data_IF_895648553199
#
_entry.id   IF_895648553199
#
_cell.length_a   1.000
_cell.length_b   1.000
_cell.length_c   1.000
_cell.angle_alpha   90.00
_cell.angle_beta   90.00
_cell.angle_gamma   90.00
#
_symmetry.space_group_name_H-M   'P 1'
#
loop_
_entity.id
_entity.type
_entity.pdbx_description
1 polymer ?
#
# COMPACT_ATOMS: atom_id res chain seq x y z
N UNK A 1 -17.98 29.41 -16.52
CA UNK A 1 -18.47 28.40 -15.32
C UNK A 1 -19.78 28.08 -15.34
N UNK A 2 -20.71 26.60 -15.64
CA UNK A 2 -21.66 26.28 -14.88
C UNK A 2 -22.30 26.90 -13.11
N UNK A 3 -23.08 25.88 -13.26
CA UNK A 3 -23.87 25.78 -11.51
C UNK A 3 -22.91 24.91 -11.18
N UNK A 4 -21.43 25.21 -9.96
CA UNK A 4 -20.86 24.82 -9.21
C UNK A 4 -20.82 25.08 -7.97
N UNK A 5 -22.10 24.54 -7.23
CA UNK A 5 -21.92 25.35 -5.75
C UNK A 5 -21.11 24.22 -4.99
N UNK A 6 -20.49 23.19 -5.16
CA UNK A 6 -19.90 22.67 -4.36
C UNK A 6 -18.27 23.10 -4.47
N UNK A 7 -17.58 23.16 -5.67
CA UNK A 7 -16.64 23.82 -5.38
C UNK A 7 -16.27 25.57 -4.99
N UNK A 8 -17.38 26.06 -5.29
CA UNK A 8 -17.68 27.59 -4.41
C UNK A 8 -17.55 27.12 -3.04
N UNK A 9 -18.40 26.27 -2.61
CA UNK A 9 -18.23 26.11 -0.88
C UNK A 9 -16.87 26.18 -0.29
N UNK A 10 -16.26 25.01 -1.14
CA UNK A 10 -14.78 23.93 -0.88
C UNK A 10 -14.18 25.66 -1.04
N UNK A 11 -13.84 26.60 -2.29
CA UNK A 11 -13.02 27.68 -2.09
C UNK A 11 -13.51 28.48 -0.73
N UNK A 12 -14.36 28.51 -0.66
CA UNK A 12 -14.86 30.05 0.65
C UNK A 12 -14.67 29.02 1.83
N UNK A 13 -14.57 27.74 2.09
CA UNK A 13 -14.19 26.81 3.11
C UNK A 13 -12.75 27.43 3.48
N UNK A 14 -11.56 27.38 2.36
CA UNK A 14 -9.85 27.42 2.01
C UNK A 14 -9.80 29.03 2.52
N UNK A 15 -10.58 29.55 2.32
CA UNK A 15 -10.17 31.29 2.42
C UNK A 15 -10.89 31.36 3.57
N UNK A 16 -11.80 31.73 3.86
CA UNK A 16 -12.39 31.77 4.85
C UNK A 16 -11.60 31.12 6.82
N UNK A 17 -11.17 29.98 6.10
CA UNK A 17 -10.01 29.60 7.03
C UNK A 17 -8.85 29.79 6.96
N UNK A 18 -8.56 30.73 5.65
CA UNK A 18 -7.02 30.68 5.53
C UNK A 18 -6.15 29.57 5.27
N UNK A 19 -6.58 28.53 4.76
CA UNK A 19 -5.58 26.66 5.09
C UNK A 19 -6.37 26.35 3.56
N UNK A 20 -5.27 25.18 3.24
CA UNK A 20 -5.40 24.44 1.88
C UNK A 20 -6.58 23.66 2.15
N UNK A 21 -7.49 22.96 0.82
CA UNK A 21 -8.24 22.46 1.21
C UNK A 21 -8.33 21.29 0.20
N UNK A 22 -8.08 19.71 0.44
CA UNK A 22 -8.46 18.59 -0.43
C UNK A 22 -9.40 18.14 -0.35
N UNK A 23 -10.10 18.05 -1.64
CA UNK A 23 -11.29 17.18 -1.29
C UNK A 23 -11.50 16.32 -2.82
N UNK A 24 -12.10 15.50 -2.30
CA UNK A 24 -12.83 14.22 -3.36
C UNK A 24 -14.03 14.30 -3.72
N UNK A 25 -14.22 14.56 -5.49
CA UNK A 25 -16.03 15.50 -5.71
C UNK A 25 -15.76 14.37 -7.15
N UNK A 26 -17.12 14.32 -7.58
CA UNK A 26 -17.29 14.03 -9.07
C UNK A 26 -17.05 15.10 -10.40
N UNK A 27 -15.99 14.75 -11.65
CA UNK A 27 -16.30 15.87 -12.10
C UNK A 27 -17.53 15.05 -13.76
N UNK A 28 -18.23 16.07 -14.58
CA UNK A 28 -18.54 15.40 -16.04
C UNK A 28 -17.78 16.74 -16.97
N UNK A 29 -17.56 15.56 -17.77
CA UNK A 29 -17.45 16.43 -19.10
C UNK A 29 -18.24 16.20 -20.00
N UNK A 30 -19.55 16.91 -20.38
CA UNK A 30 -20.19 16.55 -21.96
C UNK A 30 -19.25 16.46 -22.84
N UNK A 31 -19.75 15.29 -23.80
CA UNK A 31 -18.76 15.06 -25.20
C UNK A 31 -19.67 14.74 -26.39
N UNK A 32 -19.49 14.78 -27.22
CA UNK A 32 -20.53 14.07 -28.49
C UNK A 32 -19.92 13.22 -29.73
N UNK A 33 -20.58 12.81 -30.39
CA UNK A 33 -20.04 11.82 -31.23
C UNK A 33 -18.82 12.25 -32.40
N UNK A 34 -18.49 13.46 -32.57
CA UNK A 34 -17.08 13.74 -32.75
C UNK A 34 -15.88 13.64 -32.07
N UNK A 35 -16.26 12.81 -31.21
CA UNK A 35 -15.01 12.59 -29.87
C UNK A 35 -15.63 11.00 -30.00
N UNK A 36 -14.26 10.42 -30.78
CA UNK A 36 -14.31 8.71 -31.09
C UNK A 36 -14.66 7.77 -29.76
N UNK A 37 -14.01 8.56 -28.70
CA UNK A 37 -13.79 7.75 -27.22
C UNK A 37 -14.81 8.45 -26.60
N UNK A 38 -16.21 9.26 -26.42
CA UNK A 38 -17.41 9.77 -25.95
C UNK A 38 -18.07 8.29 -25.24
N UNK A 39 -18.61 8.28 -24.02
CA UNK A 39 -19.35 7.62 -23.77
C UNK A 39 -20.55 7.59 -24.63
N UNK A 40 -20.82 6.13 -24.53
CA UNK A 40 -22.55 6.42 -25.20
C UNK A 40 -23.77 7.30 -24.79
N UNK A 41 -23.44 7.61 -23.93
CA UNK A 41 -24.73 8.61 -23.16
C UNK A 41 -23.82 10.08 -22.54
N UNK A 42 -23.05 10.50 -23.76
CA UNK A 42 -22.80 11.90 -23.90
C UNK A 42 -22.04 12.55 -23.08
N UNK A 43 -21.32 11.88 -22.18
CA UNK A 43 -20.42 12.69 -20.93
C UNK A 43 -19.51 11.44 -20.87
N UNK A 44 -18.06 12.31 -20.07
CA UNK A 44 -17.08 11.71 -19.33
C UNK A 44 -17.69 11.94 -17.70
N UNK A 45 -17.24 11.03 -16.83
CA UNK A 45 -17.51 10.75 -15.53
C UNK A 45 -16.21 10.54 -14.71
N UNK A 46 -15.62 11.18 -13.79
CA UNK A 46 -13.99 11.15 -13.03
C UNK A 46 -14.88 11.05 -11.89
N UNK A 47 -13.87 10.06 -11.60
CA UNK A 47 -13.84 10.29 -9.56
C UNK A 47 -12.45 11.13 -9.45
N UNK A 48 -12.45 12.58 -8.74
CA UNK A 48 -11.70 13.81 -8.68
C UNK A 48 -11.73 14.26 -7.57
N UNK A 49 -10.08 14.47 -7.51
CA UNK A 49 -9.39 15.70 -6.40
C UNK A 49 -9.48 16.72 -7.30
N UNK A 50 -9.45 17.91 -6.07
CA UNK A 50 -9.64 19.10 -6.27
C UNK A 50 -9.02 19.33 -4.90
N UNK A 51 -8.21 20.73 -5.35
CA UNK A 51 -7.43 21.12 -4.48
C UNK A 51 -7.60 22.93 -4.72
N UNK A 52 -7.94 23.13 -3.06
CA UNK A 52 -7.83 24.62 -2.96
C UNK A 52 -6.91 25.46 -2.61
N UNK A 53 -6.57 26.53 -2.69
CA UNK A 53 -5.62 27.37 -1.67
C UNK A 53 -6.06 28.30 -0.40
N UNK A 54 -5.32 28.93 0.46
CA UNK A 54 -5.58 29.20 1.49
C UNK A 54 -6.31 30.78 0.88
N UNK A 55 -6.21 31.26 -0.50
CA UNK A 55 -7.62 32.05 -0.99
C UNK A 55 -8.48 31.83 -0.98
N UNK A 56 -8.97 30.81 -1.62
CA UNK A 56 -9.91 29.83 -2.13
C UNK A 56 -9.72 29.32 -3.49
N UNK A 57 -8.50 29.90 -4.36
CA UNK A 57 -8.10 29.65 -5.35
C UNK A 57 -8.15 27.65 -6.18
N UNK A 58 -9.43 27.27 -7.12
CA UNK A 58 -8.36 26.36 -7.64
C UNK A 58 -6.90 25.71 -8.21
N UNK A 59 -6.23 25.01 -7.16
CA UNK A 59 -4.61 25.17 -7.78
C UNK A 59 -4.42 23.35 -8.49
N UNK A 60 -5.23 22.83 -8.26
CA UNK A 60 -5.46 21.25 -8.39
C UNK A 60 -6.69 20.66 -9.29
N UNK A 61 -6.52 20.14 -10.26
CA UNK A 61 -7.73 18.72 -10.28
C UNK A 61 -6.95 17.85 -11.07
N UNK A 62 -7.23 16.90 -10.23
CA UNK A 62 -6.90 15.14 -10.63
C UNK A 62 -8.09 14.49 -10.81
N UNK A 63 -7.84 13.92 -12.06
CA UNK A 63 -8.78 12.48 -12.13
C UNK A 63 -8.31 11.12 -12.17
N UNK A 64 -8.86 10.37 -10.82
CA UNK A 64 -8.34 8.89 -10.47
C UNK A 64 -8.27 7.95 -12.10
N UNK A 65 -6.80 7.49 -12.02
CA UNK A 65 -6.12 6.70 -13.22
C UNK A 65 -6.56 5.30 -12.99
N UNK A 66 -6.74 4.86 -11.83
CA UNK A 66 -6.56 3.30 -11.65
C UNK A 66 -7.36 2.92 -11.15
N UNK A 67 -9.00 2.76 -11.34
CA UNK A 67 -10.54 2.75 -11.08
C UNK A 67 -10.04 0.90 -10.17
N UNK A 68 -10.69 0.97 -9.33
CA UNK A 68 -11.06 -0.13 -8.18
C UNK A 68 -12.33 -0.97 -9.06
N UNK A 69 -12.05 -2.29 -8.74
CA UNK A 69 -13.18 -3.18 -9.51
C UNK A 69 -14.64 -3.01 -8.45
N UNK A 70 -15.93 -2.74 -9.52
CA UNK A 70 -16.65 -1.80 -8.95
C UNK A 70 -17.00 -0.34 -8.75
N UNK A 71 -15.88 0.51 -9.44
CA UNK A 71 -16.41 1.92 -9.75
C UNK A 71 -16.65 1.94 -11.31
N UNK A 72 -17.62 1.25 -11.89
CA UNK A 72 -18.28 1.31 -13.25
C UNK A 72 -19.08 2.63 -13.25
N UNK A 73 -19.55 3.52 -12.45
CA UNK A 73 -20.03 4.86 -12.37
C UNK A 73 -19.20 6.14 -12.89
N UNK A 74 -17.20 5.82 -12.86
CA UNK A 74 -16.02 6.34 -13.44
C UNK A 74 -15.72 5.97 -14.84
N UNK A 75 -15.24 7.07 -15.66
CA UNK A 75 -14.06 6.84 -16.65
C UNK A 75 -13.21 7.05 -16.20
N UNK A 76 -12.00 5.82 -16.38
CA UNK A 76 -10.74 6.65 -16.49
C UNK A 76 -10.42 7.17 -17.04
N UNK A 77 -9.16 8.52 -17.46
CA UNK A 77 -8.61 9.69 -18.13
C UNK A 77 -7.59 8.20 -19.06
N UNK A 78 -7.70 9.47 -20.44
CA UNK A 78 -7.09 8.54 -21.10
C UNK A 78 -5.99 8.46 -21.26
N UNK A 79 -5.00 9.22 -20.73
CA UNK A 79 -3.79 9.21 -20.50
C UNK A 79 -3.96 9.62 -18.96
N UNK A 80 -2.87 9.17 -18.15
CA UNK A 80 -2.58 9.60 -16.51
C UNK A 80 -2.15 11.03 -16.36
N UNK A 81 -2.67 11.44 -15.55
CA UNK A 81 -2.77 12.88 -15.00
C UNK A 81 -1.56 12.69 -14.36
N UNK A 82 -0.45 13.67 -14.52
CA UNK A 82 0.66 13.66 -13.94
C UNK A 82 0.38 15.28 -12.89
N UNK A 83 -0.30 15.88 -11.96
CA UNK A 83 -1.04 16.65 -11.28
C UNK A 83 0.06 17.16 -9.80
N UNK A 84 0.55 18.75 -9.88
CA UNK A 84 1.65 18.98 -8.80
C UNK A 84 1.37 20.69 -9.04
N UNK A 85 1.31 20.79 -7.72
CA UNK A 85 1.18 22.48 -7.28
C UNK A 85 2.32 22.92 -6.50
N UNK A 86 2.60 24.03 -6.96
CA UNK A 86 3.87 24.70 -5.66
C UNK A 86 3.15 25.38 -4.50
N UNK A 87 3.61 25.92 -3.46
CA UNK A 87 3.15 26.27 -2.11
C UNK A 87 4.72 26.64 -1.43
N UNK A 88 4.53 27.25 -0.49
CA UNK A 88 5.75 28.26 0.60
C UNK A 88 6.18 26.72 1.68
N UNK A 89 6.02 26.13 1.25
CA UNK A 89 6.17 24.73 1.88
C UNK A 89 6.20 23.74 1.30
N UNK A 90 6.48 23.09 0.49
CA UNK A 90 6.69 22.11 -0.61
C UNK A 90 5.89 22.40 -1.71
N UNK A 91 6.47 21.26 -2.83
CA UNK A 91 6.39 20.91 -4.06
C UNK A 91 4.97 19.71 -3.77
N UNK A 92 3.76 19.73 -4.21
CA UNK A 92 2.50 18.72 -3.73
C UNK A 92 2.72 17.92 -5.06
N UNK A 93 2.37 16.50 -4.69
CA UNK A 93 2.01 15.93 -6.03
C UNK A 93 0.79 14.84 -5.18
N UNK A 94 -0.44 14.59 -6.11
CA UNK A 94 -1.94 13.80 -5.63
C UNK A 94 -1.84 13.03 -6.64
N UNK A 95 -2.79 11.99 -5.71
CA UNK A 95 -2.94 10.85 -6.49
C UNK A 95 -4.27 9.93 -5.79
N UNK A 96 -4.95 9.49 -5.77
CA UNK A 96 -6.31 8.73 -5.30
C UNK A 96 -6.31 6.99 -4.71
N UNK A 97 -6.00 6.93 -3.48
CA UNK A 97 -6.57 5.04 -3.42
C UNK A 97 -5.39 4.00 -4.39
N UNK A 98 -6.17 3.35 -5.10
CA UNK A 98 -5.35 2.30 -5.76
C UNK A 98 -4.28 2.81 -6.52
N UNK A 99 -4.14 3.99 -7.08
CA UNK A 99 -3.31 4.51 -7.57
C UNK A 99 -1.76 4.26 -7.34
N UNK A 100 -1.98 4.17 -5.55
CA UNK A 100 -0.82 3.76 -5.13
C UNK A 100 0.02 2.72 -5.63
N UNK A 101 -0.63 1.36 -5.80
CA UNK A 101 -0.30 0.32 -5.95
C UNK A 101 0.56 0.20 -8.02
N UNK A 102 0.42 1.42 -8.68
CA UNK A 102 0.75 1.40 -9.88
C UNK A 102 1.85 2.41 -10.24
N UNK A 103 2.35 2.39 -11.71
CA UNK A 103 3.46 3.31 -11.81
C UNK A 103 2.98 5.05 -11.88
N UNK A 104 1.78 5.04 -12.70
CA UNK A 104 1.63 6.30 -13.37
C UNK A 104 -0.10 6.71 -12.29
N UNK A 105 -0.02 7.77 -11.55
CA UNK A 105 0.97 8.80 -11.43
C UNK A 105 1.78 8.89 -10.82
N UNK A 106 1.91 7.60 -9.69
CA UNK A 106 2.32 7.38 -8.48
C UNK A 106 3.73 7.56 -7.89
N UNK A 107 4.59 6.36 -9.23
CA UNK A 107 6.40 6.52 -8.94
C UNK A 107 6.19 7.47 -9.82
N UNK A 108 5.83 8.50 -11.00
CA UNK A 108 5.87 9.37 -12.02
C UNK A 108 5.83 10.99 -11.12
N UNK A 109 5.32 10.86 -10.16
CA UNK A 109 5.29 12.38 -9.14
C UNK A 109 6.79 12.49 -8.27
N UNK A 110 6.98 11.00 -7.74
CA UNK A 110 8.06 11.21 -7.24
C UNK A 110 9.38 11.33 -7.89
N UNK A 111 9.77 10.41 -8.86
CA UNK A 111 10.65 9.93 -9.62
C UNK A 111 10.90 11.28 -10.97
N UNK A 112 9.95 11.56 -11.54
CA UNK A 112 10.26 12.44 -12.34
C UNK A 112 10.03 14.14 -11.98
N UNK A 113 8.93 14.35 -11.20
CA UNK A 113 8.46 15.43 -10.82
C UNK A 113 8.95 15.84 -9.24
N UNK A 114 9.64 15.05 -8.70
CA UNK A 114 10.51 15.43 -7.32
C UNK A 114 9.28 16.06 -6.12
N UNK A 115 8.26 15.42 -6.49
CA UNK A 115 7.47 16.40 -4.99
C UNK A 115 7.71 15.98 -3.73
N UNK A 116 7.57 17.18 -2.76
CA UNK A 116 8.24 16.58 -1.53
C UNK A 116 7.21 16.07 -0.50
N UNK A 117 5.89 16.06 -1.13
CA UNK A 117 4.67 15.22 -0.32
C UNK A 117 3.72 15.05 -1.45
N UNK A 118 3.10 13.66 -0.89
CA UNK A 118 1.68 13.78 -1.70
C UNK A 118 0.57 13.73 -0.83
N UNK A 119 -0.38 14.22 -1.33
CA UNK A 119 -1.63 14.65 -0.50
C UNK A 119 -2.14 12.87 -1.40
N UNK A 120 -3.04 11.95 -0.73
CA UNK A 120 -3.70 10.94 -0.74
C UNK A 120 -5.34 11.26 -0.21
N UNK A 121 -6.05 11.18 -1.20
CA UNK A 121 -7.49 10.86 -0.67
C UNK A 121 -7.81 9.53 -0.91
N UNK A 122 -8.74 8.63 0.32
CA UNK A 122 -8.51 7.30 -0.17
C UNK A 122 -10.20 6.70 0.34
N UNK A 123 -10.16 5.41 -0.27
CA UNK A 123 -11.37 4.64 0.94
C UNK A 123 -10.99 3.41 0.64
N UNK A 124 -10.17 3.35 1.63
CA UNK A 124 -9.46 2.14 1.60
C UNK A 124 -9.75 0.58 2.29
N UNK A 125 -10.61 -0.60 1.81
CA UNK A 125 -10.59 -1.54 2.18
C UNK A 125 -9.23 -2.20 3.06
N UNK A 126 -9.61 -2.41 4.16
CA UNK A 126 -8.28 -3.17 4.99
C UNK A 126 -7.97 -4.24 4.65
N UNK A 127 -6.95 -4.85 3.89
CA UNK A 127 -6.81 -6.42 3.67
C UNK A 127 -5.52 -6.74 4.63
N UNK A 128 -5.38 -7.67 5.52
CA UNK A 128 -4.11 -8.12 6.01
C UNK A 128 -3.47 -9.12 5.19
N UNK A 129 -2.14 -9.74 5.13
CA UNK A 129 -1.18 -9.09 6.54
C UNK A 129 -0.45 -8.13 5.57
N UNK A 130 -0.68 -7.39 4.45
CA UNK A 130 0.44 -6.63 3.74
C UNK A 130 -0.74 -5.19 3.53
N UNK A 131 -1.62 -5.27 3.29
CA UNK A 131 -2.67 -3.73 2.57
C UNK A 131 -3.72 -3.68 3.66
N UNK A 132 -2.94 -3.44 4.48
CA UNK A 132 -3.92 -2.69 5.29
C UNK A 132 -3.34 -1.03 5.87
N UNK A 133 -4.63 -0.15 5.65
CA UNK A 133 -4.10 1.44 4.55
C UNK A 133 -3.16 2.08 6.05
N UNK A 134 -3.24 1.56 6.93
CA UNK A 134 -1.75 2.38 7.83
C UNK A 134 -0.50 1.81 7.73
N UNK A 135 -0.01 0.63 7.19
CA UNK A 135 0.63 -0.13 6.42
C UNK A 135 1.52 0.20 5.49
N UNK A 136 0.80 -0.09 4.51
CA UNK A 136 1.09 -0.09 3.11
C UNK A 136 1.16 1.37 2.70
N UNK A 137 0.22 2.15 3.20
CA UNK A 137 0.91 3.23 2.89
C UNK A 137 2.06 4.52 3.44
N UNK A 138 2.20 3.98 4.52
CA UNK A 138 3.40 4.61 5.51
C UNK A 138 4.86 3.80 5.22
N UNK A 139 4.55 2.64 4.51
CA UNK A 139 5.90 2.23 4.11
C UNK A 139 6.05 2.65 3.01
N UNK A 140 4.93 2.66 1.80
CA UNK A 140 5.27 3.24 0.92
C UNK A 140 5.53 4.72 0.69
N UNK A 141 6.00 5.64 1.70
CA UNK A 141 6.31 6.88 2.06
C UNK A 141 7.59 6.72 2.39
N UNK A 142 8.12 5.70 3.02
CA UNK A 142 9.82 5.40 3.49
C UNK A 142 10.28 4.58 2.39
N UNK A 143 9.92 4.20 1.46
CA UNK A 143 10.28 3.46 0.66
C UNK A 143 10.80 4.69 -0.96
N UNK A 144 9.75 5.37 -0.93
CA UNK A 144 9.45 6.98 -2.13
C UNK A 144 10.30 7.80 -1.39
N UNK A 145 10.44 7.94 -0.14
CA UNK A 145 10.83 8.96 0.23
C UNK A 145 10.21 10.08 0.49
N UNK A 146 9.09 10.12 0.74
CA UNK A 146 7.96 11.81 0.61
C UNK A 146 7.66 11.71 1.62
N UNK A 147 6.69 13.04 2.05
CA UNK A 147 6.44 13.11 3.20
C UNK A 147 4.25 12.78 2.50
N UNK A 148 3.69 11.80 3.26
CA UNK A 148 2.24 11.72 3.15
C UNK A 148 1.63 11.67 3.80
N UNK A 149 0.19 12.94 3.27
CA UNK A 149 -0.91 12.60 3.96
C UNK A 149 -2.47 11.64 3.41
N UNK A 150 -2.68 10.23 4.32
CA UNK A 150 -3.84 10.00 4.12
C UNK A 150 -4.39 9.79 4.74
N UNK A 151 -5.90 10.49 3.94
CA UNK A 151 -6.82 10.68 4.13
C UNK A 151 -7.87 9.78 4.20
N UNK A 152 -8.33 8.95 4.81
CA UNK A 152 -9.57 7.75 4.50
C UNK A 152 -10.71 8.04 4.79
N UNK A 153 -11.67 6.78 4.56
CA UNK A 153 -13.30 6.59 4.88
C UNK A 153 -12.75 6.05 6.40
N UNK A 154 -14.00 6.60 7.20
CA UNK A 154 -14.44 5.56 8.12
C UNK A 154 -15.62 4.92 8.23
N UNK A 155 -15.72 4.12 7.67
CA UNK A 155 -16.83 2.58 7.78
C UNK A 155 -16.04 1.21 8.03
N UNK A 156 -16.30 1.31 9.26
CA UNK A 156 -15.67 -0.40 9.81
C UNK A 156 -16.26 -1.50 9.26
N UNK A 157 -17.80 -1.39 8.82
CA UNK A 157 -18.43 -2.91 8.08
C UNK A 157 -17.93 -2.68 6.85
N UNK A 158 -17.35 -1.95 5.97
CA UNK A 158 -16.69 -1.87 5.07
C UNK A 158 -14.90 -2.34 5.31
N UNK A 159 -14.42 -2.50 6.61
CA UNK A 159 -13.05 -2.40 6.69
C UNK A 159 -12.24 -1.43 6.26
N UNK A 160 -13.35 -0.10 6.12
CA UNK A 160 -12.64 1.08 5.70
C UNK A 160 -12.34 2.03 7.62
N UNK A 161 -10.71 2.12 7.48
CA UNK A 161 -9.98 3.36 8.57
C UNK A 161 -8.72 2.98 8.33
N UNK A 162 -8.13 4.05 8.83
CA UNK A 162 -6.66 3.88 8.67
C UNK A 162 -6.53 5.69 8.22
N UNK A 163 -6.05 6.56 8.36
CA UNK A 163 -5.82 7.67 8.10
C UNK A 163 -4.46 7.78 8.60
N UNK A 164 -3.29 8.23 8.21
CA UNK A 164 -2.22 9.36 9.08
C UNK A 164 -1.53 10.06 8.63
N UNK A 165 -0.29 10.45 8.69
CA UNK A 165 0.38 11.63 8.27
C UNK A 165 2.11 10.84 8.23
N UNK A 166 2.46 10.59 7.31
CA UNK A 166 3.94 9.87 7.22
C UNK A 166 4.70 10.89 6.83
N UNK A 167 6.70 10.73 7.41
CA UNK A 167 7.55 11.41 6.68
C UNK A 167 8.62 10.17 6.18
N UNK A 168 9.42 10.19 5.58
CA UNK A 168 10.25 9.40 4.75
C UNK A 168 11.04 8.16 6.20
N UNK A 169 11.39 9.11 7.21
CA UNK A 169 12.14 8.00 8.25
C UNK A 169 10.77 7.59 9.41
N UNK A 170 9.77 7.98 9.25
CA UNK A 170 9.11 7.35 10.33
C UNK A 170 7.04 8.03 10.13
N UNK A 171 6.04 7.16 10.42
CA UNK A 171 4.77 7.51 10.65
C UNK A 171 5.03 8.74 11.71
N UNK A 172 4.79 9.83 11.56
CA UNK A 172 4.25 11.00 12.53
C UNK A 172 3.09 10.85 13.26
N UNK A 173 2.12 10.47 12.85
CA UNK A 173 0.44 10.48 13.32
C UNK A 173 0.17 9.22 12.15
N UNK A 174 -0.85 8.23 13.01
CA UNK A 174 -2.01 7.37 12.47
C UNK A 174 -2.95 6.94 13.25
N UNK A 175 -4.32 6.53 12.89
CA UNK A 175 -5.33 6.21 12.87
C UNK A 175 -5.97 4.80 12.80
N UNK A 176 -6.19 4.48 13.34
CA UNK A 176 -6.85 2.93 13.02
C UNK A 176 -8.12 2.68 14.07
N UNK A 177 -9.27 2.55 13.27
CA UNK A 177 -10.34 2.02 14.38
C UNK A 177 -11.26 1.72 13.72
N UNK A 178 -11.89 -0.15 14.51
CA UNK A 178 -12.74 -0.74 14.12
C UNK A 178 -13.86 -0.99 15.12
N UNK A 179 -13.92 0.05 15.85
CA UNK A 179 -14.35 -0.32 17.27
C UNK A 179 -15.81 0.82 16.85
N UNK A 180 -15.57 1.88 16.92
CA UNK A 180 -16.29 3.19 16.61
C UNK A 180 -16.81 3.85 15.07
N UNK A 181 -18.08 4.36 15.39
CA UNK A 181 -18.19 5.05 14.40
C UNK A 181 -17.65 6.55 14.06
N UNK A 182 -16.67 7.38 15.01
CA UNK A 182 -15.98 8.54 14.92
C UNK A 182 -15.39 8.75 14.29
N UNK A 183 -15.54 10.38 13.76
CA UNK A 183 -14.38 10.58 12.68
C UNK A 183 -12.99 11.13 13.57
N UNK A 184 -11.99 11.27 12.67
CA UNK A 184 -10.54 11.54 13.92
C UNK A 184 -10.12 12.75 12.56
N UNK A 185 -9.73 13.64 13.54
CA UNK A 185 -8.85 14.41 12.62
C UNK A 185 -7.76 14.40 13.44
N UNK A 186 -6.38 14.29 12.60
CA UNK A 186 -4.70 14.22 12.92
C UNK A 186 -3.79 15.51 12.38
N UNK A 187 -2.82 15.70 13.40
CA UNK A 187 -2.27 16.99 12.89
C UNK A 187 -0.81 16.50 13.21
N UNK A 188 -0.16 17.00 12.46
CA UNK A 188 1.68 17.08 12.86
C UNK A 188 2.17 17.65 11.62
N UNK A 189 3.39 18.37 12.55
CA UNK A 189 4.42 18.96 11.69
C UNK A 189 5.37 18.55 10.57
N UNK A 190 5.73 18.39 9.41
CA UNK A 190 6.54 17.91 8.84
C UNK A 190 7.70 19.13 8.45
N UNK A 191 8.59 18.22 7.78
CA UNK A 191 9.36 19.14 6.87
C UNK A 191 9.08 19.26 5.53
N UNK A 192 8.98 20.90 4.76
CA UNK A 192 8.57 21.28 3.60
C UNK A 192 9.30 20.85 2.58
N UNK A 193 10.64 20.18 3.24
CA UNK A 193 11.32 19.79 1.76
C UNK A 193 12.29 18.61 2.73
N UNK A 194 11.84 17.54 3.21
CA UNK A 194 12.14 16.60 3.63
C UNK A 194 13.71 16.25 3.03
N UNK A 195 14.73 15.91 4.15
CA UNK A 195 16.05 15.38 2.99
C UNK A 195 15.62 14.13 2.49
N UNK A 196 16.74 13.93 1.22
CA UNK A 196 16.95 13.02 0.76
C UNK A 196 17.44 12.04 1.74
N UNK A 197 16.31 10.62 1.53
CA UNK A 197 16.69 9.68 1.99
C UNK A 197 18.05 9.17 0.89
N UNK A 198 19.04 8.50 2.16
CA UNK A 198 20.13 7.72 1.09
C UNK A 198 19.36 6.43 0.14
N UNK A 199 19.85 6.75 -0.95
CA UNK A 199 19.29 5.73 -1.83
C UNK A 199 19.62 4.13 -1.39
N UNK A 200 18.44 3.64 -1.45
CA UNK A 200 18.73 1.85 -0.79
C UNK A 200 19.15 1.48 -2.08
N UNK A 201 19.89 0.09 -2.16
CA UNK A 201 20.28 -0.66 -2.59
C UNK A 201 19.43 -2.23 -2.39
N UNK A 202 18.22 -2.44 -2.70
CA UNK A 202 17.54 -3.64 -1.91
C UNK A 202 17.80 -4.60 -1.99
N UNK A 203 18.68 -4.92 -3.44
CA UNK A 203 19.89 -7.01 -2.85
C UNK A 203 20.97 -6.44 -2.91
N UNK A 204 21.78 -5.86 -2.36
CA UNK A 204 22.99 -5.18 -2.18
C UNK A 204 23.24 -6.34 -1.14
N UNK A 205 22.46 -6.23 -0.29
CA UNK A 205 23.53 -7.28 1.16
C UNK A 205 23.09 -8.39 0.91
N UNK A 206 21.69 -8.77 0.28
CA UNK A 206 21.01 -10.00 -0.10
C UNK A 206 21.83 -10.79 -0.99
N UNK A 207 22.14 -10.28 -2.06
CA UNK A 207 23.21 -10.99 -3.00
C UNK A 207 24.76 -11.65 -2.41
N UNK A 208 24.86 -10.81 -1.36
CA UNK A 208 26.31 -11.03 -0.88
C UNK A 208 26.70 -12.17 0.41
N UNK A 209 25.03 -12.99 0.49
CA UNK A 209 25.13 -13.77 1.54
C UNK A 209 24.70 -15.36 0.69
N UNK A 210 25.59 -16.38 1.41
CA UNK A 210 25.39 -17.67 1.41
C UNK A 210 24.06 -18.10 2.04
N UNK A 211 22.94 -18.80 1.39
CA UNK A 211 22.26 -19.44 1.94
C UNK A 211 22.46 -20.20 2.81
N UNK A 212 22.22 -20.46 4.17
CA UNK A 212 22.49 -21.25 5.38
C UNK A 212 21.70 -22.77 5.00
N UNK A 213 22.75 -24.04 4.71
CA UNK A 213 22.11 -25.06 4.37
C UNK A 213 21.41 -25.24 5.38
N UNK A 214 20.09 -24.80 5.03
CA UNK A 214 19.34 -25.99 6.71
C UNK A 214 18.09 -26.25 6.55
N UNK A 215 18.42 -27.67 6.11
CA UNK A 215 17.40 -29.06 5.68
C UNK A 215 15.73 -28.64 6.26
N UNK A 216 14.93 -27.35 6.27
CA UNK A 216 14.08 -27.01 6.83
C UNK A 216 13.08 -27.38 5.90
N UNK A 217 11.73 -27.72 6.19
CA UNK A 217 10.39 -28.38 5.44
C UNK A 217 9.96 -26.91 5.16
N UNK A 218 10.11 -26.72 3.49
CA UNK A 218 9.20 -25.78 3.17
C UNK A 218 8.04 -26.17 2.75
N UNK A 219 7.03 -25.27 2.88
CA UNK A 219 5.19 -25.17 2.35
C UNK A 219 4.75 -24.01 1.71
N UNK A 220 4.03 -24.60 1.03
CA UNK A 220 2.74 -23.68 0.21
C UNK A 220 1.70 -23.07 1.24
N UNK A 221 1.41 -21.42 0.91
CA UNK A 221 0.47 -20.92 1.98
C UNK A 221 -0.12 -19.59 0.79
N UNK A 222 -0.89 -19.50 1.08
CA UNK A 222 -1.97 -18.59 0.53
C UNK A 222 -1.63 -16.80 0.96
N UNK A 223 -1.01 -15.86 0.77
CA UNK A 223 -1.46 -14.53 1.07
C UNK A 223 -2.18 -13.96 -0.19
N UNK A 224 -3.59 -13.41 0.42
CA UNK A 224 -4.58 -12.35 -0.56
C UNK A 224 -4.22 -12.98 -2.20
N UNK A 225 -4.72 -14.26 -2.17
CA UNK A 225 -4.61 -15.11 -3.36
C UNK A 225 -3.80 -15.60 -4.15
N UNK A 226 -2.05 -15.03 -3.24
CA UNK A 226 -0.98 -15.46 -4.29
C UNK A 226 -0.69 -16.50 -3.39
N UNK A 227 0.41 -17.72 -3.61
CA UNK A 227 0.83 -18.92 -3.18
C UNK A 227 1.80 -18.71 -3.04
N UNK A 228 2.38 -18.30 -1.81
CA UNK A 228 4.09 -18.41 -1.35
C UNK A 228 4.66 -19.24 -1.24
N UNK A 229 6.07 -19.31 -0.98
CA UNK A 229 6.71 -20.58 -0.22
C UNK A 229 6.95 -20.08 0.93
N UNK A 230 6.82 -20.86 2.21
CA UNK A 230 6.75 -20.45 3.47
C UNK A 230 8.12 -21.68 3.68
N UNK A 231 8.24 -20.93 5.21
CA UNK A 231 9.31 -21.67 6.26
C UNK A 231 8.83 -21.47 7.39
N UNK A 232 8.76 -22.34 8.54
CA UNK A 232 8.48 -22.50 9.96
C UNK A 232 9.25 -21.54 10.81
N UNK A 233 9.58 -21.07 11.35
CA UNK A 233 10.38 -20.26 12.38
C UNK A 233 9.92 -21.16 13.81
N UNK A 234 11.26 -22.71 13.93
CA UNK A 234 11.37 -23.62 15.13
C UNK A 234 11.90 -22.83 16.26
N UNK A 235 12.83 -22.26 16.11
CA UNK A 235 13.65 -21.49 17.35
C UNK A 235 13.27 -20.44 17.74
N UNK A 236 13.74 -19.99 19.35
CA UNK A 236 13.36 -18.40 19.64
C UNK A 236 14.68 -17.82 18.98
N UNK A 237 15.63 -17.81 17.88
CA UNK A 237 16.32 -17.21 17.47
C UNK A 237 16.34 -18.18 16.24
N UNK A 238 17.14 -17.46 15.49
CA UNK A 238 17.21 -18.54 13.87
C UNK A 238 17.85 -17.17 12.43
N UNK A 239 18.72 -17.79 12.24
CA UNK A 239 18.89 -17.79 10.54
C UNK A 239 18.29 -18.36 9.77
N UNK A 240 17.31 -17.97 8.41
CA UNK A 240 16.51 -18.64 7.47
C UNK A 240 17.14 -17.69 6.41
N UNK A 241 16.82 -18.72 4.86
CA UNK A 241 16.63 -18.35 4.07
C UNK A 241 14.97 -19.26 3.21
N UNK A 242 14.68 -18.52 2.21
CA UNK A 242 13.38 -19.30 1.65
C UNK A 242 13.72 -18.67 0.11
N UNK A 243 13.30 -19.31 -0.89
CA UNK A 243 13.65 -18.54 -2.48
C UNK A 243 11.94 -19.02 -3.09
N UNK A 244 11.53 -17.94 -3.64
CA UNK A 244 10.51 -18.86 -4.78
C UNK A 244 11.00 -18.01 -6.14
N UNK A 245 11.38 -18.47 -7.35
CA UNK A 245 11.82 -18.24 -8.42
C UNK A 245 13.11 -17.27 -8.22
N UNK A 246 12.94 -15.84 -8.58
CA UNK A 246 14.21 -15.20 -8.87
C UNK A 246 14.27 -14.07 -7.46
N UNK A 247 13.17 -14.73 -6.29
CA UNK A 247 13.64 -14.09 -5.74
C UNK A 247 13.67 -15.05 -3.82
N UNK A 248 15.00 -14.83 -3.51
CA UNK A 248 15.37 -15.13 -1.99
C UNK A 248 15.41 -14.57 -0.97
N UNK A 249 15.15 -14.62 0.10
CA UNK A 249 13.92 -13.93 1.85
C UNK A 249 15.30 -14.25 2.69
N UNK A 250 15.62 -13.24 3.06
CA UNK A 250 16.90 -13.83 4.54
C UNK A 250 16.40 -13.65 5.34
N UNK A 251 16.11 -14.14 6.61
CA UNK A 251 15.56 -13.46 8.19
C UNK A 251 17.00 -13.67 8.81
N UNK A 252 16.85 -13.25 10.02
CA UNK A 252 17.80 -13.04 11.20
C UNK A 252 16.76 -12.66 12.11
N UNK A 253 16.52 -13.41 13.35
CA UNK A 253 15.64 -12.95 14.19
C UNK A 253 15.92 -13.23 15.70
N UNK A 254 15.18 -12.72 16.68
CA UNK A 254 15.41 -13.37 18.31
C UNK A 254 13.97 -12.96 18.77
N UNK A 255 13.14 -13.93 18.99
CA UNK A 255 12.09 -13.64 20.05
C UNK A 255 12.50 -13.18 21.48
N UNK A 256 11.60 -12.60 21.93
CA UNK A 256 11.76 -12.59 23.29
C UNK A 256 11.32 -13.97 24.47
N UNK A 257 10.58 -14.44 23.63
CA UNK A 257 10.15 -16.04 24.17
C UNK A 257 9.71 -16.90 23.49
N UNK A 258 9.97 -17.98 22.99
CA UNK A 258 9.12 -18.97 21.77
C UNK A 258 7.99 -19.28 22.77
N UNK A 259 6.81 -18.79 22.21
CA UNK A 259 5.26 -19.35 22.94
C UNK A 259 4.78 -20.94 21.49
N UNK A 260 4.44 -21.10 22.67
CA UNK A 260 4.13 -22.83 21.78
C UNK A 260 2.23 -22.71 21.57
N UNK A 261 1.63 -21.56 21.46
CA UNK A 261 0.79 -21.46 21.09
C UNK A 261 0.22 -20.55 20.01
N UNK A 262 1.70 -19.80 19.15
CA UNK A 262 2.00 -19.17 18.21
C UNK A 262 2.70 -19.59 17.33
N UNK A 263 2.71 -19.22 15.99
CA UNK A 263 3.13 -19.96 15.01
C UNK A 263 4.03 -18.61 14.05
N UNK A 264 4.97 -18.25 13.56
CA UNK A 264 5.76 -17.56 12.70
C UNK A 264 6.20 -17.93 11.45
N UNK A 265 6.07 -17.75 10.44
CA UNK A 265 7.22 -18.03 9.14
C UNK A 265 7.65 -17.19 8.87
N UNK A 266 8.76 -17.05 7.96
CA UNK A 266 9.10 -16.58 6.56
C UNK A 266 9.00 -17.10 5.41
N UNK A 267 8.40 -16.10 4.40
CA UNK A 267 7.61 -15.95 3.18
C UNK A 267 8.11 -15.64 1.99
N UNK A 268 8.41 -16.12 1.02
CA UNK A 268 8.92 -15.20 -0.46
C UNK A 268 7.74 -15.49 -1.34
N UNK A 269 7.48 -14.66 -2.34
CA UNK A 269 6.55 -14.34 -3.52
C UNK A 269 7.45 -14.14 -4.52
N UNK A 270 7.19 -14.08 -5.93
CA UNK A 270 7.87 -14.02 -6.64
C UNK A 270 6.89 -14.06 -7.84
N UNK A 271 5.91 -13.59 -8.66
CA UNK A 271 5.00 -13.52 -9.11
C UNK A 271 3.60 -12.35 -9.62
N UNK A 272 3.00 -12.58 -10.36
CA UNK A 272 1.62 -11.83 -10.92
C UNK A 272 0.57 -11.62 -10.31
N UNK A 273 0.04 -10.99 -9.28
CA UNK A 273 -1.25 -10.77 -9.09
C UNK A 273 -2.58 -10.54 -9.72
N UNK A 274 -3.36 -11.33 -9.70
CA UNK A 274 -4.20 -10.94 -10.76
C UNK A 274 -6.19 -11.06 -9.99
N UNK A 275 -6.00 -11.38 -8.73
CA UNK A 275 -7.50 -11.55 -7.96
C UNK A 275 -7.88 -9.38 -8.15
N UNK A 276 -9.02 -9.00 -8.11
CA UNK A 276 -9.43 -7.34 -8.04
C UNK A 276 -8.21 -6.44 -8.73
N UNK A 277 -7.23 -6.95 -9.04
CA UNK A 277 -6.51 -6.09 -10.29
C UNK A 277 -5.17 -6.65 -10.43
N UNK A 278 -4.50 -6.52 -11.66
CA UNK A 278 -3.25 -7.16 -12.21
C UNK A 278 -1.82 -6.36 -11.69
N UNK A 279 -1.17 -6.92 -10.82
CA UNK A 279 0.02 -6.43 -10.80
C UNK A 279 1.35 -7.20 -9.99
N UNK A 280 2.35 -7.52 -10.46
CA UNK A 280 3.45 -8.18 -10.24
C UNK A 280 4.17 -7.61 -8.84
N UNK A 281 4.65 -8.50 -8.33
CA UNK A 281 4.83 -8.64 -7.05
C UNK A 281 6.44 -9.15 -6.68
N UNK A 282 7.25 -8.94 -5.76
CA UNK A 282 8.57 -9.70 -5.11
C UNK A 282 8.15 -9.34 -3.84
N UNK A 283 8.02 -10.25 -2.74
CA UNK A 283 7.39 -10.12 -1.36
C UNK A 283 8.38 -11.21 -0.23
N UNK A 284 8.92 -10.02 0.53
CA UNK A 284 9.74 -11.22 1.60
C UNK A 284 9.24 -10.61 2.63
N UNK A 285 8.32 -11.82 3.51
CA UNK A 285 7.94 -11.45 5.11
C UNK A 285 7.90 -12.35 6.04
N UNK A 286 8.13 -11.70 7.00
CA UNK A 286 7.72 -12.63 8.59
C UNK A 286 6.75 -12.33 8.49
N UNK A 287 5.63 -13.13 9.06
CA UNK A 287 4.37 -13.08 9.64
C UNK A 287 3.68 -13.63 10.86
N UNK A 288 2.74 -13.84 11.84
CA UNK A 288 1.98 -14.56 12.50
C UNK A 288 1.40 -15.09 11.85
N UNK A 289 1.41 -16.35 11.58
CA UNK A 289 0.22 -17.91 10.98
C UNK A 289 -1.09 -17.21 12.37
N UNK A 290 -2.81 -17.31 11.47
CA UNK A 290 -3.66 -17.10 12.13
C UNK A 290 -3.66 -18.39 13.52
N UNK A 291 -3.72 -19.19 13.56
CA UNK A 291 -3.21 -20.45 14.08
C UNK A 291 -1.97 -20.98 14.10
N UNK A 292 -1.97 -22.27 14.66
CA UNK A 292 -0.77 -22.79 15.21
C UNK A 292 -0.84 -23.63 13.56
N UNK A 293 -1.89 -24.44 13.11
CA UNK A 293 -1.80 -24.83 11.67
C UNK A 293 -1.25 -24.34 10.28
N UNK A 294 -0.37 -25.11 10.04
CA UNK A 294 0.63 -24.12 8.99
C UNK A 294 -0.32 -23.54 7.79
N UNK A 295 -1.49 -24.54 7.11
CA UNK A 295 -2.64 -24.18 6.24
C UNK A 295 -2.66 -22.45 6.79
N UNK A 296 -3.18 -22.53 7.88
CA UNK A 296 -3.25 -20.62 7.77
C UNK A 296 -2.45 -19.26 7.92
N UNK A 297 -1.21 -19.97 7.78
CA UNK A 297 0.02 -19.18 7.66
C UNK A 297 -0.73 -18.18 6.39
N UNK A 298 -0.51 -16.34 6.19
CA UNK A 298 -1.27 -15.49 5.40
C UNK A 298 -2.44 -15.23 5.64
N UNK A 299 -3.51 -16.26 6.44
CA UNK A 299 -4.66 -15.18 6.32
C UNK A 299 -4.47 -14.55 7.06
N UNK A 300 -5.83 -13.13 7.22
CA UNK A 300 -5.89 -12.06 8.10
C UNK A 300 -5.71 -12.39 9.59
N UNK A 301 -4.59 -11.92 9.98
CA UNK A 301 -4.69 -11.99 11.44
C UNK A 301 -4.25 -9.99 12.12
N UNK A 302 -5.18 -10.00 13.24
CA UNK A 302 -5.27 -8.86 13.91
C UNK A 302 -4.58 -8.72 15.44
N UNK A 303 -4.45 -10.13 16.09
CA UNK A 303 -3.59 -9.70 17.16
C UNK A 303 -2.45 -10.91 17.20
N UNK A 304 -1.59 -10.55 18.14
CA UNK A 304 -0.33 -11.56 18.71
C UNK A 304 0.31 -11.34 19.96
N UNK A 305 0.91 -11.92 19.98
CA UNK A 305 1.61 -12.04 21.67
C UNK A 305 3.27 -11.88 21.50
N UNK A 306 3.67 -12.41 20.48
CA UNK A 306 5.02 -12.97 20.50
C UNK A 306 6.10 -11.62 20.08
N UNK A 307 6.17 -11.14 21.45
CA UNK A 307 7.39 -9.78 21.42
C UNK A 307 9.16 -10.38 20.45
N UNK A 308 9.77 -9.55 19.66
CA UNK A 308 10.99 -10.01 18.65
C UNK A 308 11.88 -8.66 19.70
N UNK A 309 12.55 -9.27 20.06
CA UNK A 309 14.48 -8.43 20.69
C UNK A 309 14.86 -7.71 19.11
N UNK A 310 15.29 -8.72 18.49
CA UNK A 310 15.96 -7.92 17.16
C UNK A 310 14.93 -9.03 16.30
N UNK A 311 15.22 -8.35 15.09
CA UNK A 311 14.90 -9.45 13.50
C UNK A 311 15.78 -8.35 12.72
N UNK A 312 15.96 -8.90 11.18
CA UNK A 312 16.65 -8.41 10.55
C UNK A 312 15.91 -9.17 8.77
N UNK A 313 15.51 -8.15 7.75
CA UNK A 313 14.86 -8.60 6.93
C UNK A 313 15.36 -8.12 5.48
N UNK A 314 15.94 -9.04 4.27
CA UNK A 314 16.40 -8.84 2.96
C UNK A 314 15.93 -9.53 1.98
N UNK A 315 15.96 -9.02 1.07
CA UNK A 315 16.07 -10.00 -0.22
C UNK A 315 16.34 -9.69 -1.31
N UNK A 316 16.76 -10.68 -2.20
CA UNK A 316 17.48 -10.54 -3.57
C UNK A 316 16.15 -10.09 -4.51
N UNK A 317 15.73 -8.64 -4.48
CA UNK A 317 14.68 -7.84 -5.27
C UNK A 317 15.33 -7.39 -6.21
N UNK A 318 14.54 -7.84 -7.59
CA UNK A 318 14.95 -7.09 -9.00
C UNK A 318 14.30 -5.93 -9.29
N UNK A 319 13.98 -5.48 -8.36
CA UNK A 319 13.44 -3.78 -8.56
C UNK A 319 13.75 -2.89 -7.26
N UNK A 320 13.93 -1.52 -7.41
CA UNK A 320 13.98 -0.63 -6.49
C UNK A 320 12.88 0.48 -5.84
N UNK A 321 11.74 -0.20 -6.47
CA UNK A 321 10.38 0.13 -5.66
C UNK A 321 10.30 -0.96 -4.68
N UNK A 322 10.61 -0.95 -3.36
CA UNK A 322 10.28 -1.81 -2.62
C UNK A 322 10.04 -0.84 -0.87
N UNK A 323 8.68 -1.26 -0.64
CA UNK A 323 8.06 -0.60 0.77
C UNK A 323 7.79 -1.30 2.06
N UNK A 324 8.89 -0.89 3.04
CA UNK A 324 9.14 -1.80 4.08
C UNK A 324 7.84 -1.44 5.28
N UNK A 325 7.59 -2.69 5.37
CA UNK A 325 6.27 -2.43 6.54
C UNK A 325 7.23 -3.45 7.51
N UNK A 326 6.37 -2.63 8.96
CA UNK A 326 6.61 -3.73 10.43
C UNK A 326 5.23 -3.10 11.15
N UNK A 327 4.17 -4.12 10.94
CA UNK A 327 2.68 -3.67 11.80
C UNK A 327 2.70 -4.74 13.18
N UNK A 328 2.18 -4.13 13.76
CA UNK A 328 2.17 -4.71 15.11
C UNK A 328 0.70 -5.08 15.85
N UNK A 329 0.67 -6.07 16.73
CA UNK A 329 -0.70 -6.24 17.31
C UNK A 329 -1.62 -5.50 17.49
N UNK A 330 -2.61 -5.66 16.68
CA UNK A 330 -4.04 -4.39 17.40
C UNK A 330 -3.95 -3.70 16.02
N UNK A 331 -2.93 -3.77 14.91
CA UNK A 331 -2.99 -3.11 14.06
C UNK A 331 -2.20 -1.25 14.47
N UNK A 332 -0.93 -1.69 14.83
CA UNK A 332 -0.18 -0.95 15.50
C UNK A 332 1.35 -0.58 14.55
N UNK A 333 1.53 0.70 14.07
CA UNK A 333 2.76 0.71 13.50
C UNK A 333 4.01 1.22 14.53
N UNK A 334 4.97 1.26 14.13
CA UNK A 334 6.41 0.81 15.25
C UNK A 334 7.01 2.18 14.67
N UNK A 335 6.95 3.66 15.03
CA UNK A 335 7.16 4.19 14.61
C UNK A 335 8.88 4.89 15.68
N UNK A 336 9.82 4.77 14.68
CA UNK A 336 11.62 4.82 15.62
C UNK A 336 11.70 3.91 16.20
N UNK A 337 11.21 2.46 15.90
CA UNK A 337 11.72 0.80 16.30
C UNK A 337 12.85 0.51 15.31
N UNK A 338 12.69 0.66 13.73
CA UNK A 338 13.36 -0.08 12.96
C UNK A 338 13.43 1.10 11.90
N UNK A 339 14.57 0.44 11.24
CA UNK A 339 15.19 1.32 9.81
C UNK A 339 15.49 0.44 9.03
N UNK A 340 15.84 1.48 7.71
CA UNK A 340 16.21 0.69 6.59
C UNK A 340 17.47 0.88 6.09
N UNK A 341 18.52 -0.20 6.43
CA UNK A 341 20.02 0.48 5.83
C UNK A 341 20.45 0.74 4.41
N UNK A 342 21.22 0.93 3.98
CA UNK A 342 21.59 1.61 2.70
C UNK A 342 21.64 -0.08 1.46
N UNK A 343 22.38 -1.05 2.43
CA UNK A 343 22.27 -2.65 2.12
C UNK A 343 21.13 -2.92 1.21
N UNK A 344 20.32 -2.39 1.96
CA UNK A 344 18.49 -3.28 1.43
C UNK A 344 18.32 -3.89 2.61
N UNK A 345 18.58 -4.27 3.88
CA UNK A 345 17.90 -4.76 5.22
C UNK A 345 17.24 -3.46 5.74
N UNK A 346 16.19 -4.50 5.93
CA UNK A 346 15.08 -3.83 7.01
C UNK A 346 15.26 -4.53 8.52
N UNK A 347 16.00 -3.67 9.84
CA UNK A 347 16.25 -4.00 10.63
C UNK A 347 15.70 -3.14 11.81
N UNK A 348 15.26 -3.56 12.97
CA UNK A 348 14.60 -3.47 14.39
C UNK A 348 16.06 -2.65 15.10
N UNK A 349 15.98 -1.88 15.36
CA UNK A 349 16.47 -0.77 16.59
C UNK A 349 16.93 -1.12 17.48
N UNK A 350 15.59 -1.11 17.72
CA UNK A 350 15.54 -1.79 19.65
C UNK A 350 14.83 -3.05 19.34
N UNK A 351 14.35 -3.82 20.63
CA UNK A 351 13.27 -4.45 20.89
C UNK A 351 11.68 -3.51 20.73
N UNK A 352 10.68 -4.41 19.99
CA UNK A 352 9.75 -3.37 19.75
C UNK A 352 8.80 -3.46 20.67
N UNK A 353 7.74 -2.22 20.93
CA UNK A 353 7.05 -2.19 22.04
C UNK A 353 6.02 -2.85 21.94
N UNK A 354 5.79 -3.81 20.94
CA UNK A 354 4.86 -4.62 21.05
C UNK A 354 4.99 -5.80 20.22
N UNK A 355 3.89 -7.04 20.27
CA UNK A 355 4.27 -8.07 19.28
C UNK A 355 3.76 -7.58 17.92
N UNK A 356 4.51 -8.66 17.34
CA UNK A 356 4.70 -8.42 15.61
C UNK A 356 3.47 -9.27 15.30
N UNK A 357 2.37 -8.35 13.83
CA UNK A 357 1.92 -9.56 13.16
C UNK A 357 2.89 -9.55 11.95
N UNK A 358 3.52 -8.67 11.49
CA UNK A 358 4.33 -9.05 9.73
C UNK A 358 5.60 -7.97 10.23
N UNK A 359 6.58 -8.46 9.86
CA UNK A 359 7.64 -7.46 8.63
C UNK A 359 8.10 -8.11 7.41
N UNK A 360 7.52 -6.63 6.69
CA UNK A 360 7.59 -7.49 5.09
C UNK A 360 8.06 -6.07 4.26
N UNK A 361 9.35 -6.91 3.14
CA UNK A 361 9.13 -6.04 2.54
C UNK A 361 8.88 -5.89 1.19
N UNK A 362 8.01 -5.18 0.58
CA UNK A 362 6.53 -5.59 -0.02
C UNK A 362 7.13 -4.63 -1.46
N UNK A 363 7.72 -4.97 -2.91
CA UNK A 363 8.60 -4.74 -4.07
C UNK A 363 7.44 -4.89 -5.16
N UNK A 364 7.37 -3.88 -6.19
CA UNK A 364 6.88 -3.89 -7.18
C UNK A 364 7.63 -3.62 -8.42
N UNK A 365 7.29 -4.87 -9.40
CA UNK A 365 8.00 -4.47 -10.57
C UNK A 365 6.82 -4.04 -11.58
N UNK A 366 7.04 -2.81 -11.86
CA UNK A 366 5.72 -2.26 -12.74
C UNK A 366 5.43 -2.95 -14.29
N UNK A 367 7.08 -2.83 -14.82
CA UNK A 367 7.42 -3.35 -16.29
C UNK A 367 6.60 -4.47 -16.29
N UNK A 368 6.47 -5.39 -15.23
CA UNK A 368 5.95 -7.12 -15.49
C UNK A 368 4.20 -7.22 -15.14
N UNK A 369 3.77 -6.15 -15.34
CA UNK A 369 2.22 -6.16 -14.73
C UNK A 369 1.60 -6.17 -16.26
N UNK A 370 2.13 -6.09 -17.04
CA UNK A 370 1.92 -6.52 -18.57
C UNK A 370 2.24 -7.42 -19.46
N UNK A 371 2.65 -8.76 -18.91
CA UNK A 371 3.13 -9.65 -19.17
C UNK A 371 2.67 -10.95 -20.29
N UNK A 372 2.72 -10.41 -21.69
CA UNK A 372 2.11 -10.62 -22.58
C UNK A 372 1.37 -12.84 -22.75
N UNK A 373 2.01 -13.36 -21.85
CA UNK A 373 1.68 -14.97 -21.37
C UNK A 373 -0.09 -14.40 -20.78
N UNK A 374 -0.36 -14.17 -20.00
CA UNK A 374 -1.89 -14.16 -19.21
C UNK A 374 -2.70 -14.30 -20.18
N UNK A 375 -2.40 -13.91 -22.15
CA UNK A 375 -3.37 -13.77 -22.56
C UNK A 375 -3.78 -15.62 -23.42
N UNK A 376 -2.94 -16.55 -22.58
CA UNK A 376 -3.38 -18.09 -23.31
C UNK A 376 -3.90 -18.92 -22.18
N UNK A 377 -4.40 -18.76 -21.41
CA UNK A 377 -4.85 -19.83 -20.37
C UNK A 377 -5.99 -19.39 -19.83
N UNK A 378 -6.70 -20.77 -20.42
CA UNK A 378 -8.06 -21.18 -20.59
C UNK A 378 -8.47 -21.01 -19.40
N UNK A 379 -7.95 -21.32 -17.81
CA UNK A 379 -8.44 -21.28 -16.68
C UNK A 379 -8.58 -19.86 -16.04
N UNK A 380 -7.50 -19.09 -16.43
CA UNK A 380 -7.58 -17.65 -16.04
C UNK A 380 -9.08 -17.07 -16.78
N UNK A 381 -9.46 -16.99 -18.16
CA UNK A 381 -10.65 -16.70 -18.51
C UNK A 381 -11.92 -17.21 -17.94
N UNK A 382 -12.33 -18.59 -17.40
CA UNK A 382 -13.44 -19.22 -16.54
C UNK A 382 -13.28 -18.43 -15.39
N UNK A 383 -12.00 -18.58 -14.84
CA UNK A 383 -11.84 -17.40 -13.54
C UNK A 383 -12.75 -16.13 -13.68
N UNK A 384 -12.44 -15.57 -14.50
CA UNK A 384 -13.20 -14.16 -14.92
C UNK A 384 -14.87 -14.34 -15.32
N UNK A 385 -14.85 -15.31 -15.92
CA UNK A 385 -16.11 -15.25 -15.65
C UNK A 385 -16.48 -15.76 -14.87
N UNK A 386 -16.18 -17.07 -14.12
CA UNK A 386 -16.79 -17.37 -12.42
C UNK A 386 -16.92 -16.00 -11.40
N UNK A 387 -15.72 -14.88 -11.53
CA UNK A 387 -15.99 -13.67 -10.89
C UNK A 387 -16.80 -12.99 -11.19
N UNK A 388 -17.21 -12.39 -12.24
CA UNK A 388 -18.40 -11.85 -12.72
C UNK A 388 -19.53 -12.39 -12.46
N UNK A 389 -19.93 -13.49 -12.22
CA UNK A 389 -21.25 -14.47 -11.88
C UNK A 389 -21.13 -14.54 -10.49
N UNK A 390 -20.32 -14.79 -9.92
CA UNK A 390 -20.31 -15.46 -8.53
C UNK A 390 -19.71 -14.84 -7.48
N UNK A 391 -19.21 -13.51 -7.51
CA UNK A 391 -19.24 -12.20 -6.40
C UNK A 391 -20.35 -11.48 -6.37
N UNK A 392 -21.30 -11.05 -7.28
CA UNK A 392 -22.53 -10.31 -6.91
C UNK A 392 -23.52 -11.13 -6.44
N UNK A 393 -23.55 -12.77 -6.46
CA UNK A 393 -24.29 -13.81 -5.61
C UNK A 393 -23.70 -13.74 -4.21
N UNK A 394 -22.56 -13.48 -4.14
CA UNK A 394 -21.94 -13.63 -2.76
C UNK A 394 -22.11 -12.43 -1.85
N UNK A 395 -21.77 -11.39 -2.68
CA UNK A 395 -22.04 -9.82 -1.83
C UNK A 395 -23.83 -10.24 -2.05
N UNK A 396 -24.65 -10.16 -2.86
CA UNK A 396 -26.16 -10.15 -2.61
C UNK A 396 -26.83 -11.25 -1.33
N UNK A 397 -26.17 -11.99 -1.34
CA UNK A 397 -26.31 -13.04 -0.16
C UNK A 397 -26.16 -12.51 0.98
N UNK A 398 -25.40 -11.28 1.36
CA UNK A 398 -24.57 -11.05 2.72
C UNK A 398 -25.34 -9.87 2.71
N UNK A 399 -26.35 -9.24 2.29
CA UNK A 399 -26.56 -8.06 2.43
C UNK A 399 -27.95 -8.01 3.32
#
# INVERSE_FOLDING_TARGET
FGRTPVQERLSCLAKDNSIYIVANIGDKKPCNTSDPHCPPDGRYQYNTDVVFDSEGKLVARYHKQNLFLGEDEFNAPKEPEVVTFNTTFGKFGIFTCFDILFHDPAVTLVKDFHVDTILFPTAWMNVLPHLSAIEFHSAWAMGMGVNFLASNLHHPSKKMTGSGIYAPDSPRAFHYDMKTEEGKLLLSQLASHPHPTAVVNWTSYASGIEAPSMGNQEFKGTIFFDEFTFLELKGVAGNYTVCQKDLCCHLSYRMSEKRSDEVYVLGAFDGLHTVEGSYYLQICTLLKCKTMDLHTCGDSVETASTRFEMFSLSGTFETQYVFPEVLLSEIQLAPGEFQVSSDGRLCSQKPLSGPILTVTLFGRLYEKDSSPNAFSDPMAQVLRVMLIVVIPIVYSLGW
#
